data_IF_355130116567
#
_entry.id   IF_355130116567
#
_cell.length_a   1.000
_cell.length_b   1.000
_cell.length_c   1.000
_cell.angle_alpha   90.00
_cell.angle_beta   90.00
_cell.angle_gamma   90.00
#
_symmetry.space_group_name_H-M   'P 1'
#
loop_
_entity.id
_entity.type
_entity.pdbx_description
1 polymer ?
#
# COMPACT_ATOMS: atom_id res chain seq x y z
N UNK A 1 -3.72 9.47 -11.37
CA UNK A 1 -2.73 10.06 -12.57
C UNK A 1 -2.32 11.08 -13.04
N UNK A 2 -3.31 12.32 -12.49
CA UNK A 2 -3.31 13.48 -13.65
C UNK A 2 -2.06 14.37 -13.19
N UNK A 3 -1.13 13.97 -12.65
CA UNK A 3 0.03 15.04 -12.49
C UNK A 3 1.65 13.86 -13.22
N UNK A 4 1.49 12.48 -13.03
CA UNK A 4 2.55 12.09 -13.29
C UNK A 4 3.55 11.90 -11.66
N UNK A 5 3.51 12.29 -10.90
CA UNK A 5 4.44 12.68 -10.12
C UNK A 5 4.66 11.70 -8.93
N UNK A 6 5.60 11.14 -8.92
CA UNK A 6 6.01 10.05 -7.84
C UNK A 6 6.07 10.90 -6.54
N UNK A 7 5.13 10.06 -6.07
CA UNK A 7 4.69 10.68 -4.21
C UNK A 7 5.76 9.76 -3.24
N UNK A 8 5.73 8.53 -3.69
CA UNK A 8 6.93 7.35 -2.54
C UNK A 8 6.83 6.84 -3.88
N UNK A 9 8.48 6.53 -2.82
CA UNK A 9 8.72 5.01 -3.79
C UNK A 9 9.60 4.61 -2.47
N UNK A 10 9.70 2.85 -2.39
CA UNK A 10 9.84 2.02 -1.60
C UNK A 10 10.58 1.36 -2.03
N UNK A 11 12.03 1.07 -1.96
CA UNK A 11 13.16 -0.23 -2.46
C UNK A 11 13.25 -0.56 -1.38
N UNK A 12 12.90 -1.96 -0.98
CA UNK A 12 14.02 -2.97 -0.47
C UNK A 12 15.18 -3.20 -0.89
N UNK A 13 16.35 -2.50 0.22
CA UNK A 13 17.62 -2.50 -0.38
C UNK A 13 17.91 -4.17 -0.37
N UNK A 14 18.93 -4.23 -1.20
CA UNK A 14 18.94 -5.84 -1.55
C UNK A 14 20.51 -6.01 -0.93
N UNK A 15 21.02 -5.70 0.33
CA UNK A 15 21.82 -6.07 1.14
C UNK A 15 21.63 -6.09 2.67
N UNK A 16 20.81 -6.78 3.20
CA UNK A 16 20.93 -7.18 4.42
C UNK A 16 20.84 -8.17 4.59
N UNK A 17 21.96 -9.19 5.43
CA UNK A 17 22.38 -10.47 5.45
C UNK A 17 20.86 -10.89 6.19
N UNK A 18 20.44 -12.29 6.32
CA UNK A 18 19.98 -13.07 7.24
C UNK A 18 19.15 -12.84 8.85
N UNK A 19 19.46 -11.33 9.19
CA UNK A 19 18.50 -10.73 10.44
C UNK A 19 17.86 -10.02 10.37
N UNK A 20 16.78 -10.05 9.58
CA UNK A 20 15.51 -8.75 9.46
C UNK A 20 14.84 -9.45 10.40
N UNK A 21 14.46 -8.69 11.67
CA UNK A 21 13.24 -8.73 12.02
C UNK A 21 12.11 -9.71 11.41
N UNK A 22 11.60 -10.83 11.76
CA UNK A 22 10.13 -11.04 10.88
C UNK A 22 9.14 -9.66 10.26
N UNK A 23 8.96 -8.56 11.72
CA UNK A 23 7.96 -7.12 11.92
C UNK A 23 8.47 -6.31 10.94
N UNK A 24 9.90 -5.73 10.78
CA UNK A 24 10.74 -4.58 10.51
C UNK A 24 10.09 -4.65 8.94
N UNK A 25 9.49 -5.68 7.78
CA UNK A 25 8.51 -5.01 7.07
C UNK A 25 7.58 -5.38 6.34
N UNK A 26 6.66 -5.14 7.79
CA UNK A 26 5.15 -5.70 7.54
C UNK A 26 4.36 -4.25 7.58
N UNK A 27 4.91 -2.89 8.30
CA UNK A 27 4.36 -1.85 8.74
C UNK A 27 4.91 -1.18 7.58
N UNK A 28 4.08 -0.38 6.84
CA UNK A 28 4.46 0.92 5.64
C UNK A 28 4.22 2.00 6.92
N UNK A 29 4.62 2.84 7.20
CA UNK A 29 4.68 4.08 7.51
C UNK A 29 3.79 5.03 6.57
N UNK A 30 3.05 5.88 5.86
CA UNK A 30 2.86 6.59 5.23
C UNK A 30 2.60 7.95 6.28
N UNK A 31 3.72 9.43 5.47
CA UNK A 31 3.72 10.47 5.98
C UNK A 31 2.94 11.48 4.64
N UNK A 32 1.40 11.42 5.07
CA UNK A 32 0.68 12.15 3.70
C UNK A 32 0.72 13.82 4.11
N UNK A 33 0.75 14.30 2.89
CA UNK A 33 0.71 15.67 2.71
C UNK A 33 -0.76 16.44 2.78
N UNK A 34 -0.76 17.75 2.61
CA UNK A 34 -1.99 17.92 2.57
C UNK A 34 -2.87 17.77 1.44
N UNK A 35 -2.05 18.03 0.41
CA UNK A 35 -1.98 17.92 -0.94
C UNK A 35 -2.39 16.58 -1.42
N UNK A 36 -1.99 15.62 -0.57
CA UNK A 36 -1.84 13.60 -0.87
C UNK A 36 -3.65 13.74 -0.19
N UNK A 37 -4.46 14.27 0.67
CA UNK A 37 -5.58 14.38 0.79
C UNK A 37 -6.43 14.58 -0.28
N UNK A 38 -6.09 15.21 -1.28
CA UNK A 38 -6.90 16.31 -2.42
C UNK A 38 -6.63 15.26 -3.13
N UNK A 39 -5.76 14.44 -3.66
CA UNK A 39 -5.68 13.76 -4.80
C UNK A 39 -7.41 12.77 -5.05
N UNK A 40 -7.75 12.39 -6.51
CA UNK A 40 -8.58 11.68 -6.76
C UNK A 40 -8.55 9.96 -6.42
N UNK A 41 -6.85 9.99 -7.47
CA UNK A 41 -6.45 8.87 -7.99
C UNK A 41 -4.83 8.69 -8.06
N UNK A 42 -4.46 7.66 -7.59
CA UNK A 42 -3.31 7.59 -7.27
C UNK A 42 -3.00 5.81 -7.59
N UNK A 43 -1.62 6.35 -8.82
CA UNK A 43 -1.50 4.89 -9.26
C UNK A 43 -0.06 4.08 -8.08
N UNK A 44 -0.33 3.17 -7.79
CA UNK A 44 0.72 2.25 -7.10
C UNK A 44 1.31 1.23 -8.31
N UNK A 45 2.51 1.50 -8.50
CA UNK A 45 3.00 0.01 -8.95
C UNK A 45 3.93 -0.51 -7.75
N UNK A 46 3.34 -2.19 -8.34
CA UNK A 46 4.19 -2.83 -6.51
C UNK A 46 4.88 -3.63 -7.73
N UNK A 47 6.23 -4.15 -7.19
CA UNK A 47 7.03 -5.25 -7.76
C UNK A 47 7.75 -5.94 -7.10
N UNK A 48 7.41 -7.48 -6.84
CA UNK A 48 7.45 -8.68 -6.40
C UNK A 48 8.08 -9.94 -7.23
N UNK A 49 9.48 -10.47 -6.51
CA UNK A 49 9.81 -12.18 -6.94
C UNK A 49 8.85 -13.12 -6.23
N UNK A 50 8.59 -14.25 -7.01
CA UNK A 50 8.02 -15.55 -6.69
C UNK A 50 8.91 -16.23 -6.53
N UNK A 51 8.60 -17.12 -5.68
CA UNK A 51 9.96 -18.52 -5.40
C UNK A 51 9.21 -19.83 -6.55
N UNK A 52 9.71 -21.02 -6.33
CA UNK A 52 9.69 -21.86 -7.48
C UNK A 52 8.33 -22.55 -7.69
N UNK A 53 7.34 -22.24 -6.32
CA UNK A 53 6.15 -22.73 -6.23
C UNK A 53 5.26 -21.19 -6.80
N UNK A 54 4.50 -22.29 -7.74
CA UNK A 54 3.44 -21.00 -8.45
C UNK A 54 2.04 -20.61 -6.87
N UNK A 55 1.93 -19.05 -7.49
CA UNK A 55 1.13 -18.49 -6.82
C UNK A 55 0.02 -18.49 -7.53
N UNK A 56 -1.39 -19.32 -7.01
CA UNK A 56 -3.01 -18.88 -7.55
C UNK A 56 -3.37 -18.15 -6.72
N UNK A 57 -4.36 -17.24 -7.42
CA UNK A 57 -5.03 -16.51 -6.73
C UNK A 57 -4.34 -15.16 -5.42
N UNK A 58 -3.70 -14.42 -5.94
CA UNK A 58 -2.95 -13.74 -5.15
C UNK A 58 -3.83 -12.82 -4.50
N UNK A 59 -4.10 -12.68 -3.49
CA UNK A 59 -4.86 -11.63 -3.25
C UNK A 59 -4.07 -10.63 -2.20
N UNK A 60 -4.70 -9.41 -2.11
CA UNK A 60 -3.83 -8.44 -1.30
C UNK A 60 -5.40 -7.95 -0.81
N UNK A 61 -5.23 -7.40 0.53
CA UNK A 61 -6.66 -6.93 1.28
C UNK A 61 -5.87 -5.63 2.23
N UNK A 62 -5.99 -4.47 1.79
CA UNK A 62 -5.48 -3.37 2.54
C UNK A 62 -6.51 -2.41 3.18
N UNK A 63 -6.24 -2.18 4.29
CA UNK A 63 -7.27 -1.40 5.04
C UNK A 63 -6.58 -0.21 5.89
N UNK A 64 -7.42 0.36 5.67
CA UNK A 64 -6.68 2.05 5.99
C UNK A 64 -7.79 2.58 7.76
N UNK A 65 -7.30 2.97 8.58
CA UNK A 65 -7.76 3.02 9.79
C UNK A 65 -7.70 4.51 10.37
N UNK A 66 -8.57 5.20 10.63
CA UNK A 66 -8.02 6.80 11.69
C UNK A 66 -9.18 6.37 12.63
N UNK A 67 -7.97 6.29 13.84
CA UNK A 67 -8.73 6.53 15.22
C UNK A 67 -9.76 5.08 15.48
N UNK A 68 -9.70 3.79 15.12
CA UNK A 68 -10.00 2.52 14.61
C UNK A 68 -11.57 2.76 14.04
N UNK A 69 -11.79 3.39 13.24
CA UNK A 69 -12.29 3.77 12.31
C UNK A 69 -11.99 3.36 10.97
N UNK A 70 -12.71 2.30 10.36
CA UNK A 70 -12.24 2.19 8.88
C UNK A 70 -12.98 2.87 7.74
N UNK A 71 -11.90 3.82 7.12
CA UNK A 71 -11.82 4.91 5.60
C UNK A 71 -11.63 4.58 4.85
N UNK A 72 -10.77 3.14 4.08
CA UNK A 72 -10.98 2.37 3.14
C UNK A 72 -10.49 0.88 3.14
N UNK A 73 -11.52 0.11 2.19
CA UNK A 73 -10.63 -1.04 2.00
C UNK A 73 -10.40 -1.29 0.68
N UNK A 74 -9.24 -1.29 0.26
CA UNK A 74 -8.70 -1.96 -0.62
C UNK A 74 -8.45 -2.99 -1.35
N UNK A 75 -9.58 -3.99 -2.10
CA UNK A 75 -8.83 -5.28 -2.60
C UNK A 75 -8.42 -5.90 -3.79
N UNK A 76 -7.60 -6.14 -4.27
CA UNK A 76 -6.68 -6.16 -5.24
C UNK A 76 -6.33 -7.89 -5.25
N UNK A 77 -6.45 -8.12 -6.14
CA UNK A 77 -6.48 -9.52 -7.00
C UNK A 77 -5.10 -9.35 -8.43
N UNK A 78 -4.11 -10.14 -7.83
CA UNK A 78 -3.07 -10.17 -8.47
C UNK A 78 -3.13 -11.76 -9.51
N UNK A 79 -3.91 -12.75 -9.18
CA UNK A 79 -4.08 -13.38 -9.95
C UNK A 79 -2.92 -14.47 -9.87
N UNK A 80 -2.55 -15.35 -11.36
CA UNK A 80 -1.46 -16.43 -10.84
C UNK A 80 -0.29 -15.29 -11.28
N UNK A 81 0.25 -15.80 -10.07
CA UNK A 81 1.88 -15.59 -10.00
C UNK A 81 3.27 -15.78 -10.62
N UNK A 82 3.85 -16.22 -11.64
CA UNK A 82 4.53 -17.03 -12.64
C UNK A 82 5.35 -17.41 -11.25
N UNK A 83 5.66 -18.48 -10.83
CA UNK A 83 7.05 -19.02 -10.59
C UNK A 83 8.45 -18.77 -10.50
N UNK A 84 9.61 -18.74 -9.97
CA UNK A 84 10.87 -17.94 -9.77
C UNK A 84 10.76 -16.99 -11.24
N UNK A 85 10.06 -16.19 -10.83
CA UNK A 85 9.94 -15.01 -11.55
C UNK A 85 10.02 -13.49 -11.21
N UNK A 86 10.23 -11.94 -11.35
CA UNK A 86 9.65 -10.70 -11.14
C UNK A 86 8.57 -10.74 -11.39
N UNK A 87 7.53 -10.34 -10.77
CA UNK A 87 5.73 -9.85 -11.42
C UNK A 87 6.06 -8.10 -11.05
N UNK A 88 5.65 -7.68 -11.75
CA UNK A 88 5.24 -6.08 -11.80
C UNK A 88 3.84 -5.83 -11.86
N UNK A 89 3.29 -5.05 -10.78
CA UNK A 89 1.46 -4.83 -10.72
C UNK A 89 1.24 -3.47 -10.36
N UNK A 90 0.35 -3.35 -10.97
CA UNK A 90 -0.19 -1.64 -11.01
C UNK A 90 -1.39 -1.65 -10.64
N UNK A 91 -1.46 -0.80 -9.60
CA UNK A 91 -3.12 -0.78 -8.68
C UNK A 91 -3.59 0.54 -8.55
N UNK A 92 -4.83 1.10 -9.08
CA UNK A 92 -5.23 2.12 -8.53
C UNK A 92 -5.76 2.37 -7.95
N UNK A 93 -5.36 3.20 -6.87
CA UNK A 93 -6.23 3.84 -5.56
C UNK A 93 -6.93 4.61 -5.51
N UNK A 94 -8.17 4.73 -5.50
CA UNK A 94 -9.63 5.53 -5.65
C UNK A 94 -9.63 5.98 -4.32
N UNK A 95 -9.47 7.39 -3.83
CA UNK A 95 -9.21 8.12 -2.78
C UNK A 95 -10.91 8.04 -2.42
N UNK A 96 -11.61 7.80 -1.13
CA UNK A 96 -12.68 8.13 -0.93
C UNK A 96 -12.47 9.44 -0.95
N UNK A 97 -14.12 10.32 -1.22
CA UNK A 97 -14.34 11.79 -0.71
C UNK A 97 -14.52 11.76 1.14
N UNK A 98 -13.25 12.38 0.80
CA UNK A 98 -13.62 12.82 2.57
C UNK A 98 -14.30 14.07 2.80
N UNK A 99 -14.58 14.26 4.17
CA UNK A 99 -15.55 15.37 4.68
C UNK A 99 -14.61 16.35 4.36
N UNK A 100 -14.73 17.58 4.52
CA UNK A 100 -13.99 18.84 4.71
C UNK A 100 -13.25 18.17 5.99
N UNK A 101 -14.16 18.04 7.34
CA UNK A 101 -13.66 18.00 8.61
C UNK A 101 -13.13 17.19 9.10
N UNK A 102 -13.39 15.88 8.32
CA UNK A 102 -12.27 14.82 8.37
C UNK A 102 -10.76 14.78 7.70
N UNK A 103 -10.64 15.46 6.66
CA UNK A 103 -9.83 16.09 6.02
C UNK A 103 -8.92 17.06 7.02
N UNK A 104 -9.48 17.60 7.78
CA UNK A 104 -9.04 19.01 8.95
C UNK A 104 -8.40 17.82 10.18
N UNK A 105 -9.19 16.76 10.30
CA UNK A 105 -8.61 15.86 11.77
C UNK A 105 -7.23 15.12 11.27
N UNK A 106 -7.46 14.95 9.84
CA UNK A 106 -6.30 13.89 9.33
C UNK A 106 -4.94 14.75 9.13
N UNK A 107 -5.05 16.03 8.72
CA UNK A 107 -4.45 17.05 8.68
C UNK A 107 -3.64 17.37 10.22
N UNK A 108 -4.40 17.89 11.18
CA UNK A 108 -4.07 17.70 12.41
C UNK A 108 -3.23 16.59 13.18
N UNK A 109 -3.61 15.48 12.75
CA UNK A 109 -3.32 13.87 13.41
C UNK A 109 -2.66 13.28 12.12
N UNK A 110 -1.48 13.42 11.13
CA UNK A 110 -1.52 12.93 10.14
C UNK A 110 -0.69 11.07 10.75
N UNK A 111 -0.09 11.27 11.84
CA UNK A 111 -0.11 9.94 12.73
C UNK A 111 -0.59 8.58 13.24
N UNK A 112 -1.75 8.87 12.70
CA UNK A 112 -2.90 8.14 13.12
C UNK A 112 -3.71 7.39 11.81
N UNK A 113 -2.60 7.61 10.78
CA UNK A 113 -3.72 6.29 9.37
C UNK A 113 -2.77 5.32 9.51
N UNK A 114 -3.44 3.95 10.34
CA UNK A 114 -2.69 3.00 9.92
C UNK A 114 -3.12 1.83 8.68
N UNK A 115 -2.38 1.67 7.93
CA UNK A 115 -2.56 0.45 6.58
C UNK A 115 -2.14 -0.79 7.33
N UNK A 116 -3.34 -1.67 7.61
CA UNK A 116 -3.54 -2.82 7.64
C UNK A 116 -3.21 -3.83 6.40
N UNK A 117 -2.10 -4.77 6.23
CA UNK A 117 -1.99 -5.43 4.67
C UNK A 117 -2.69 -7.32 5.16
N UNK A 118 -3.61 -7.54 4.53
CA UNK A 118 -4.04 -9.20 4.40
C UNK A 118 -3.36 -9.93 3.33
N UNK A 119 -2.32 -10.51 3.11
CA UNK A 119 -2.33 -11.30 1.66
C UNK A 119 -2.24 -13.00 2.01
N UNK A 120 -3.11 -13.16 1.19
CA UNK A 120 -3.26 -14.61 0.91
C UNK A 120 -2.48 -15.34 -0.24
N UNK A 121 -1.69 -16.48 0.17
CA UNK A 121 -0.85 -16.68 -0.60
C UNK A 121 -1.09 -18.31 -0.81
#
# INVERSE_FOLDING_TARGET
LETGTVLFEIAKPSALGKWVDTSAGRFVRYQFTPAFLRLRTVGATVEFTVGDKPVSNFRMIERHYFRDRLLKNFDFDFGFCIPSSRNTCEHIYEFPQLSEDLSKYLLCDPELVGAGYKVNK
#
